data_IF_214286549190
#
_entry.id   IF_214286549190
#
_cell.length_a   1.000
_cell.length_b   1.000
_cell.length_c   1.000
_cell.angle_alpha   90.00
_cell.angle_beta   90.00
_cell.angle_gamma   90.00
#
_symmetry.space_group_name_H-M   'P 1'
#
loop_
_entity.id
_entity.type
_entity.pdbx_description
1 polymer ?
#
# COMPACT_ATOMS: atom_id res chain seq x y z
N UNK A 1 -17.55 2.84 -0.35
CA UNK A 1 -17.22 4.42 0.49
C UNK A 1 -17.07 4.90 -0.97
N UNK A 2 -16.70 6.36 -0.54
CA UNK A 2 -16.38 7.13 -1.57
C UNK A 2 -14.90 7.01 -1.84
N UNK A 3 -13.98 7.07 -2.94
CA UNK A 3 -12.46 6.58 -3.10
C UNK A 3 -11.64 7.64 -1.88
N UNK A 4 -12.38 9.34 -2.08
CA UNK A 4 -11.72 10.22 -1.42
C UNK A 4 -11.72 10.23 -0.11
N UNK A 5 -12.65 9.12 0.85
CA UNK A 5 -12.78 8.85 2.15
C UNK A 5 -11.52 8.10 2.19
N UNK A 6 -11.30 6.82 1.62
CA UNK A 6 -10.53 5.88 1.62
C UNK A 6 -9.58 6.26 1.43
N UNK A 7 -8.93 7.68 0.99
CA UNK A 7 -7.36 7.81 0.57
C UNK A 7 -7.16 8.89 1.86
N UNK A 8 -8.32 9.64 2.41
CA UNK A 8 -8.18 10.34 3.65
C UNK A 8 -7.87 9.37 5.25
N UNK A 9 -8.34 8.54 5.26
CA UNK A 9 -8.37 7.34 6.24
C UNK A 9 -7.02 6.72 6.35
N UNK A 10 -7.10 5.87 4.65
CA UNK A 10 -5.23 5.71 4.75
C UNK A 10 -4.40 6.51 5.33
N UNK A 11 -4.48 7.50 4.48
CA UNK A 11 -3.53 8.41 4.83
C UNK A 11 -3.11 9.04 6.24
N UNK A 12 -4.44 9.13 6.79
CA UNK A 12 -4.21 9.14 8.18
C UNK A 12 -3.74 7.82 9.20
N UNK A 13 -4.68 6.71 8.96
CA UNK A 13 -3.44 5.57 9.45
C UNK A 13 -2.43 5.56 9.07
N UNK A 14 -1.79 5.60 7.50
CA UNK A 14 -0.84 5.49 7.66
C UNK A 14 0.49 6.24 8.51
N UNK A 15 -0.04 7.46 8.48
CA UNK A 15 0.92 8.58 9.34
C UNK A 15 1.03 7.73 11.32
N UNK A 16 -0.18 6.99 11.22
CA UNK A 16 0.12 5.94 12.89
C UNK A 16 0.70 5.06 13.34
N UNK A 17 1.46 4.87 11.63
CA UNK A 17 1.83 3.51 12.31
C UNK A 17 3.13 3.35 12.59
N UNK A 18 3.74 4.48 13.37
CA UNK A 18 4.61 4.76 14.13
C UNK A 18 5.38 6.21 13.32
N UNK A 19 6.87 6.24 13.20
CA UNK A 19 8.07 7.04 13.27
C UNK A 19 8.04 7.11 11.36
N UNK A 20 7.01 8.08 10.75
CA UNK A 20 6.82 8.03 9.47
C UNK A 20 7.55 8.76 8.69
N UNK A 21 7.77 9.55 7.74
CA UNK A 21 8.54 10.41 6.67
C UNK A 21 7.07 10.39 5.64
N UNK A 22 6.36 11.08 5.68
CA UNK A 22 5.41 11.51 4.64
C UNK A 22 6.07 12.63 3.48
N UNK A 23 6.43 11.87 1.81
CA UNK A 23 6.66 12.31 1.08
C UNK A 23 5.41 12.91 -0.33
N UNK A 24 5.39 14.04 -0.77
CA UNK A 24 4.51 13.93 -1.95
C UNK A 24 5.20 14.69 -3.30
N UNK A 25 4.85 13.66 -3.87
CA UNK A 25 5.64 13.90 -5.30
C UNK A 25 5.26 14.90 -6.39
N UNK A 26 6.00 15.73 -6.43
CA UNK A 26 5.61 17.16 -7.56
C UNK A 26 4.84 16.83 -8.23
N UNK A 27 3.47 17.84 -8.27
CA UNK A 27 2.53 17.81 -9.51
C UNK A 27 1.60 16.59 -9.98
N UNK A 28 1.74 15.77 -8.88
CA UNK A 28 0.69 14.74 -8.42
C UNK A 28 -0.20 14.51 -7.22
N UNK A 29 -1.20 13.94 -7.44
CA UNK A 29 -1.87 13.36 -5.80
C UNK A 29 -1.10 12.10 -5.28
N UNK A 30 0.09 12.43 -5.16
CA UNK A 30 0.66 10.97 -4.75
C UNK A 30 1.78 11.10 -3.38
N UNK A 31 1.51 10.23 -2.26
CA UNK A 31 2.14 10.09 -1.14
C UNK A 31 2.88 9.25 -0.80
N UNK A 32 4.08 9.02 -0.53
CA UNK A 32 5.17 8.38 -0.19
C UNK A 32 5.17 7.91 1.17
N UNK A 33 5.46 6.64 1.95
CA UNK A 33 5.68 6.75 3.18
C UNK A 33 6.81 5.99 3.23
N UNK A 34 7.87 6.62 4.06
CA UNK A 34 9.37 5.92 4.63
C UNK A 34 9.35 5.71 6.24
N UNK A 35 9.06 4.54 6.73
CA UNK A 35 9.92 4.54 8.54
C UNK A 35 11.07 5.08 8.23
N UNK A 36 10.90 5.47 9.50
CA UNK A 36 12.53 6.02 10.13
C UNK A 36 12.86 4.83 11.25
N UNK A 37 13.95 5.09 10.94
CA UNK A 37 14.67 3.22 11.71
C UNK A 37 15.23 3.51 12.53
N UNK A 38 16.05 2.71 13.33
CA UNK A 38 17.34 3.10 14.40
C UNK A 38 18.44 2.84 12.88
N UNK A 39 18.54 2.63 12.02
CA UNK A 39 19.64 2.28 10.95
C UNK A 39 19.41 3.20 10.22
N UNK A 40 18.38 4.32 10.32
CA UNK A 40 18.19 5.68 9.56
C UNK A 40 17.18 5.53 8.54
N UNK A 41 17.22 5.89 7.51
CA UNK A 41 16.17 6.63 6.80
C UNK A 41 16.04 5.04 6.02
N UNK A 42 14.57 4.22 6.26
CA UNK A 42 14.21 3.24 5.05
C UNK A 42 14.24 3.42 3.83
N UNK A 43 13.66 1.83 2.92
CA UNK A 43 13.02 2.03 1.96
C UNK A 43 11.71 2.55 2.43
N UNK A 44 11.28 2.68 0.56
CA UNK A 44 9.68 3.27 1.33
C UNK A 44 8.70 1.73 1.32
N UNK A 45 8.01 2.29 2.31
CA UNK A 45 6.94 1.14 2.67
C UNK A 45 5.85 1.16 1.98
N UNK A 46 5.40 2.32 2.04
CA UNK A 46 4.14 2.71 1.39
C UNK A 46 3.75 4.00 0.14
N UNK A 47 2.89 3.84 -1.15
CA UNK A 47 2.43 4.92 -1.83
C UNK A 47 1.00 4.77 -1.43
N UNK A 48 0.20 6.54 -1.65
CA UNK A 48 -1.35 6.19 -1.94
C UNK A 48 -1.04 7.24 -3.46
N UNK A 49 -1.59 7.05 -4.24
CA UNK A 49 -1.82 7.77 -5.22
C UNK A 49 -3.59 7.72 -5.32
N UNK A 50 -3.70 9.07 -5.70
CA UNK A 50 -5.28 9.79 -5.44
C UNK A 50 -6.11 10.42 -6.82
N UNK A 51 -4.85 10.32 -7.77
CA UNK A 51 -5.01 10.67 -9.11
C UNK A 51 -6.04 10.50 -10.20
N UNK A 52 -6.93 10.88 -10.71
CA UNK A 52 -8.14 10.24 -11.16
C UNK A 52 -8.15 9.02 -12.14
N UNK A 53 -6.99 8.66 -12.45
CA UNK A 53 -6.84 7.78 -13.66
C UNK A 53 -5.77 6.33 -12.60
N UNK A 54 -5.27 6.69 -11.52
CA UNK A 54 -4.90 5.79 -11.06
C UNK A 54 -4.88 6.02 -9.07
N UNK A 55 -5.86 5.46 -8.38
CA UNK A 55 -6.37 5.54 -7.20
C UNK A 55 -6.57 4.49 -6.50
N UNK A 56 -5.12 4.55 -6.27
CA UNK A 56 -4.75 3.48 -4.97
C UNK A 56 -3.62 3.28 -4.35
N UNK A 57 -3.45 2.42 -3.10
CA UNK A 57 -2.20 1.93 -2.30
C UNK A 57 -1.55 0.96 -2.94
N UNK A 58 -0.42 1.38 -2.89
CA UNK A 58 0.55 0.12 -3.44
C UNK A 58 1.38 0.48 -2.15
N UNK A 59 2.01 -1.15 -1.75
CA UNK A 59 2.71 -1.33 -0.83
C UNK A 59 3.91 -2.33 -0.89
N UNK A 60 5.16 -1.69 -1.05
CA UNK A 60 6.40 -2.04 -1.10
C UNK A 60 7.29 -3.30 -0.42
N UNK A 61 6.49 -4.60 -0.78
CA UNK A 61 6.83 -5.28 0.22
C UNK A 61 8.61 -6.07 0.35
N UNK A 62 8.81 -6.10 -0.20
CA UNK A 62 10.56 -6.12 -0.70
C UNK A 62 11.02 -5.63 -1.34
N UNK A 63 10.99 -3.97 -1.28
CA UNK A 63 12.00 -3.27 -2.29
C UNK A 63 13.20 -3.34 -2.30
N UNK A 64 13.68 -2.86 -3.51
CA UNK A 64 14.96 -2.93 -4.16
C UNK A 64 15.50 -4.58 -4.37
N UNK A 65 14.34 -5.37 -4.53
CA UNK A 65 14.82 -6.83 -4.78
C UNK A 65 13.82 -7.15 -5.97
N UNK A 66 14.27 -6.96 -7.01
CA UNK A 66 13.32 -6.80 -8.44
C UNK A 66 13.18 -8.78 -8.61
N UNK A 67 13.75 -9.39 -8.33
CA UNK A 67 13.67 -10.22 -8.54
C UNK A 67 12.49 -11.63 -7.26
N UNK A 68 12.35 -10.46 -6.39
CA UNK A 68 11.71 -11.01 -5.58
C UNK A 68 10.05 -11.64 -5.80
N UNK A 69 9.85 -13.09 -5.29
CA UNK A 69 8.06 -13.03 -6.14
C UNK A 69 7.12 -12.60 -4.65
N UNK A 70 7.89 -11.90 -3.32
CA UNK A 70 6.94 -11.65 -2.12
C UNK A 70 5.48 -11.02 -2.35
N UNK A 71 5.69 -9.78 -3.69
CA UNK A 71 4.73 -9.23 -3.76
C UNK A 71 3.54 -10.02 -4.65
N UNK A 72 3.74 -11.08 -5.24
CA UNK A 72 2.99 -11.45 -5.90
C UNK A 72 2.12 -12.83 -4.90
N UNK A 73 2.78 -13.20 -4.26
CA UNK A 73 2.51 -13.95 -2.78
C UNK A 73 1.00 -12.92 -1.82
N UNK A 74 1.79 -11.87 -1.57
CA UNK A 74 1.20 -11.01 -0.90
C UNK A 74 0.06 -10.47 -1.38
N UNK A 75 0.04 -10.27 -2.94
CA UNK A 75 -1.11 -9.26 -3.78
C UNK A 75 -2.03 -10.54 -3.57
N UNK A 76 -1.76 -11.98 -4.14
CA UNK A 76 -2.65 -12.88 -4.20
C UNK A 76 -3.61 -13.14 -2.39
N UNK A 77 -2.62 -12.99 -1.28
CA UNK A 77 -3.59 -12.91 0.16
C UNK A 77 -4.22 -11.69 -0.11
N UNK A 78 -3.90 -10.63 -0.54
CA UNK A 78 -4.75 -9.20 -0.22
C UNK A 78 -6.04 -9.51 -1.13
N UNK A 79 -5.94 -10.05 -1.84
CA UNK A 79 -7.23 -10.34 -3.01
C UNK A 79 -7.91 -11.10 -2.44
N UNK A 80 -7.93 -12.20 -1.74
CA UNK A 80 -8.47 -12.98 -1.46
C UNK A 80 -9.32 -12.40 0.00
N UNK A 81 -8.59 -11.72 0.58
CA UNK A 81 -9.19 -10.91 1.98
C UNK A 81 -10.18 -10.39 1.38
N UNK A 82 -9.99 -9.42 0.66
CA UNK A 82 -11.10 -8.47 0.10
C UNK A 82 -11.84 -8.46 -0.96
N UNK A 83 -11.70 -10.05 -1.66
CA UNK A 83 -12.51 -10.53 -2.14
C UNK A 83 -12.58 -9.78 -3.32
N UNK A 84 -11.54 -9.20 -4.42
CA UNK A 84 -11.00 -8.69 -5.58
C UNK A 84 -10.28 -9.29 -6.54
N UNK A 85 -9.92 -9.18 -7.63
CA UNK A 85 -9.41 -9.78 -8.79
C UNK A 85 -8.91 -8.75 -9.83
N UNK A 86 -7.20 -8.19 -8.93
CA UNK A 86 -6.65 -7.45 -10.02
C UNK A 86 -6.40 -7.43 -11.70
N UNK A 87 -6.48 -8.71 -11.91
CA UNK A 87 -6.31 -8.75 -13.67
C UNK A 87 -7.58 -8.53 -14.25
N UNK A 88 -8.70 -8.88 -13.50
CA UNK A 88 -10.20 -8.61 -13.86
C UNK A 88 -9.80 -6.62 -13.87
N UNK A 89 -9.48 -5.94 -13.12
CA UNK A 89 -9.70 -4.88 -12.81
C UNK A 89 -8.75 -3.75 -13.23
N UNK A 90 -7.29 -3.75 -13.52
CA UNK A 90 -6.14 -3.58 -14.27
C UNK A 90 -5.81 -4.55 -14.90
N UNK A 91 -4.81 -4.13 -16.55
CA UNK A 91 -4.30 -4.69 -17.05
C UNK A 91 -2.87 -4.25 -17.39
N UNK A 92 -1.81 -3.65 -16.59
CA UNK A 92 -0.63 -3.53 -16.29
C UNK A 92 -0.41 -4.93 -15.22
N UNK A 93 1.18 -4.88 -15.49
CA UNK A 93 1.74 -5.87 -15.33
C UNK A 93 2.34 -5.08 -13.73
N UNK A 94 2.09 -6.15 -12.97
CA UNK A 94 2.98 -5.52 -11.17
C UNK A 94 4.16 -5.88 -11.36
N UNK A 95 4.71 -5.21 -10.69
CA UNK A 95 6.01 -5.72 -10.11
C UNK A 95 5.91 -6.92 -9.29
N UNK A 96 7.27 -7.34 -9.41
CA UNK A 96 7.07 -8.45 -8.28
C UNK A 96 7.17 -8.52 -6.83
N UNK A 97 7.31 -7.28 -6.36
CA UNK A 97 8.05 -6.52 -5.24
C UNK A 97 6.45 -5.84 -4.43
N UNK A 98 5.79 -5.41 -5.46
CA UNK A 98 4.67 -4.33 -5.38
C UNK A 98 3.09 -5.13 -4.79
N UNK A 99 2.85 -4.34 -4.08
CA UNK A 99 1.15 -5.11 -3.64
C UNK A 99 0.09 -3.72 -3.77
N UNK A 100 -0.82 -4.03 -4.94
CA UNK A 100 -1.61 -3.48 -5.47
C UNK A 100 -3.09 -3.59 -5.14
N UNK A 101 -3.57 -2.19 -4.14
CA UNK A 101 -4.50 -2.75 -3.75
C UNK A 101 -5.90 -0.60 -4.47
N UNK A 102 -6.72 -1.29 -5.33
CA UNK A 102 -7.52 -0.15 -6.00
C UNK A 102 -8.52 0.89 -4.62
N UNK A 103 -8.31 1.80 -4.60
CA UNK A 103 -9.48 2.35 -3.68
C UNK A 103 -11.28 1.69 -3.54
N UNK A 104 -11.65 1.57 -5.39
CA UNK A 104 -12.89 0.86 -5.45
C UNK A 104 -12.82 -0.34 -5.12
N UNK A 105 -11.83 -0.79 -4.71
CA UNK A 105 -12.09 -2.47 -3.83
C UNK A 105 -12.79 -1.94 -2.07
N UNK A 106 -12.60 -0.82 -1.97
CA UNK A 106 -12.67 -0.71 -0.75
C UNK A 106 -14.19 -0.09 -0.09
N UNK A 107 -15.11 -0.82 -0.24
CA UNK A 107 -16.20 -0.20 -0.73
C UNK A 107 -17.23 -0.09 0.44
N UNK A 108 -16.81 -0.81 1.77
CA UNK A 108 -17.35 -1.10 3.07
C UNK A 108 -16.02 -0.75 4.31
N UNK A 109 -16.80 -0.47 5.31
CA UNK A 109 -15.86 -0.23 6.50
C UNK A 109 -15.12 -1.53 6.77
N UNK A 110 -15.91 -2.27 6.72
CA UNK A 110 -15.19 -4.20 7.26
C UNK A 110 -14.05 -3.91 6.53
N UNK A 111 -14.00 -3.86 4.62
CA UNK A 111 -12.90 -4.29 4.54
C UNK A 111 -11.77 -2.93 4.26
N UNK A 112 -12.22 -1.80 4.93
CA UNK A 112 -11.34 -0.72 5.79
C UNK A 112 -10.80 -1.30 6.76
N UNK A 113 -11.22 -1.88 7.64
CA UNK A 113 -10.73 -2.47 8.65
C UNK A 113 -9.59 -3.90 8.20
N UNK A 114 -10.21 -4.63 7.56
CA UNK A 114 -9.26 -5.62 6.99
C UNK A 114 -7.75 -5.63 6.34
N UNK A 115 -8.39 -4.36 5.55
CA UNK A 115 -6.84 -3.46 4.77
C UNK A 115 -6.17 -2.78 5.71
N UNK A 116 -6.16 -2.16 7.11
CA UNK A 116 -5.77 -1.56 8.47
C UNK A 116 -4.56 -2.98 8.84
N UNK A 117 -5.62 -3.85 9.16
CA UNK A 117 -5.14 -5.05 10.04
C UNK A 117 -3.94 -5.41 8.70
N UNK A 118 -4.28 -5.60 7.72
CA UNK A 118 -3.11 -6.44 6.55
C UNK A 118 -2.06 -5.46 6.69
N UNK A 119 -2.40 -4.32 6.31
CA UNK A 119 -1.29 -3.00 6.40
C UNK A 119 -0.20 -3.08 7.47
N UNK A 120 -0.86 -3.19 8.45
CA UNK A 120 -0.19 -3.23 10.27
C UNK A 120 0.84 -4.70 10.30
N UNK A 121 0.51 -5.81 9.87
CA UNK A 121 1.03 -6.64 9.78
C UNK A 121 1.94 -6.68 8.63
N UNK A 122 2.35 -6.09 7.71
CA UNK A 122 2.80 -5.94 6.30
C UNK A 122 4.10 -4.87 7.11
N UNK A 123 3.68 -4.03 8.06
CA UNK A 123 4.77 -3.13 8.34
C UNK A 123 5.32 -3.61 9.43
N UNK A 124 5.13 -4.39 10.02
CA UNK A 124 5.56 -5.01 11.60
C UNK A 124 7.02 -6.07 10.56
N UNK A 125 6.46 -6.99 9.50
CA UNK A 125 7.38 -7.67 8.76
C UNK A 125 8.16 -6.97 7.85
N UNK A 126 7.68 -5.52 7.17
CA UNK A 126 9.39 -4.16 6.99
C UNK A 126 10.08 -4.09 8.28
N UNK A 127 9.66 -3.57 8.85
CA UNK A 127 10.66 -3.29 9.86
C UNK A 127 11.77 -4.39 10.46
N UNK A 128 11.27 -5.55 10.57
CA UNK A 128 11.74 -6.85 10.88
C UNK A 128 13.60 -6.78 9.89
N UNK A 129 13.06 -6.24 8.50
CA UNK A 129 13.90 -6.65 7.40
C UNK A 129 14.49 -5.26 7.41
N UNK A 130 14.31 -4.54 7.57
CA UNK A 130 14.75 -3.20 7.17
C UNK A 130 14.95 -1.71 8.69
#
# INVERSE_FOLDING_TARGET
MKELLVFGELHKYLNSLGFIECTIANKSLSLGYKPITIRGASKKFATLNGDKRYRCLILHVDPGNPESAKGKIVQKEIQKILNFDIGQMRTFKLKKHEVFIPFEVIDTKEKMVLLKNFIGNQYKIFLENY
#
